data_IF_989125205425
#
_entry.id   IF_989125205425
#
_cell.length_a   1.000
_cell.length_b   1.000
_cell.length_c   1.000
_cell.angle_alpha   90.00
_cell.angle_beta   90.00
_cell.angle_gamma   90.00
#
_symmetry.space_group_name_H-M   'P 1'
#
loop_
_entity.id
_entity.type
_entity.pdbx_description
1 polymer ?
#
# COMPACT_ATOMS: atom_id res chain seq x y z
N UNK A 1 17.14 2.57 22.50
CA UNK A 1 15.83 1.13 21.83
C UNK A 1 16.26 0.37 21.11
N UNK A 2 15.14 -0.74 20.59
CA UNK A 2 15.13 -1.21 19.77
C UNK A 2 14.17 0.10 18.37
N UNK A 3 13.42 0.44 18.69
CA UNK A 3 12.63 1.54 18.17
C UNK A 3 13.36 2.79 17.71
N UNK A 4 13.90 3.23 18.82
CA UNK A 4 15.46 4.25 18.37
C UNK A 4 16.20 3.64 17.05
N UNK A 5 16.40 2.45 17.09
CA UNK A 5 17.25 1.68 15.90
C UNK A 5 16.68 2.05 14.58
N UNK A 6 15.19 1.65 14.39
CA UNK A 6 14.43 1.25 13.47
C UNK A 6 14.09 2.70 13.28
N UNK A 7 13.92 4.12 13.74
CA UNK A 7 13.63 5.33 13.14
C UNK A 7 14.62 5.75 12.65
N UNK A 8 15.83 5.73 12.76
CA UNK A 8 17.25 6.15 12.41
C UNK A 8 17.51 5.35 11.06
N UNK A 9 16.74 4.16 10.61
CA UNK A 9 16.98 3.04 9.77
C UNK A 9 16.04 3.61 8.64
N UNK A 10 14.66 3.94 9.13
CA UNK A 10 13.73 4.37 8.42
C UNK A 10 14.29 6.44 8.03
N UNK A 11 14.71 6.96 8.52
CA UNK A 11 15.20 8.13 8.00
C UNK A 11 16.04 7.83 6.65
N UNK A 12 16.84 6.91 6.62
CA UNK A 12 18.20 6.68 5.67
C UNK A 12 17.37 6.29 4.37
N UNK A 13 15.93 5.70 3.97
CA UNK A 13 15.12 5.45 3.19
C UNK A 13 14.73 6.63 2.13
N UNK A 14 14.72 5.79 0.65
CA UNK A 14 14.20 7.00 0.11
C UNK A 14 12.86 7.14 -0.29
N UNK A 15 11.93 8.65 -0.55
CA UNK A 15 10.98 8.37 -0.23
C UNK A 15 10.23 7.28 -0.69
N UNK A 16 10.61 6.72 -1.79
CA UNK A 16 9.80 5.60 -2.36
C UNK A 16 10.24 4.32 -1.31
N UNK A 17 10.97 4.31 -0.80
CA UNK A 17 11.06 3.28 0.22
C UNK A 17 10.55 3.21 1.18
N UNK A 18 10.40 4.39 1.76
CA UNK A 18 9.60 5.31 3.34
C UNK A 18 8.20 4.23 2.63
N UNK A 19 7.61 4.70 2.08
CA UNK A 19 6.00 4.59 0.77
C UNK A 19 5.96 3.59 1.31
N UNK A 20 6.83 2.23 0.79
CA UNK A 20 6.72 0.62 1.12
C UNK A 20 6.72 -0.17 2.22
N UNK A 21 7.57 0.90 2.89
CA UNK A 21 7.91 0.11 4.48
C UNK A 21 6.27 0.98 5.02
N UNK A 22 5.64 1.67 5.21
CA UNK A 22 4.41 2.12 5.52
C UNK A 22 3.29 1.45 5.23
N UNK A 23 3.15 0.93 3.62
CA UNK A 23 2.40 0.18 3.36
C UNK A 23 2.32 -1.28 3.63
N UNK A 24 3.38 -1.92 3.99
CA UNK A 24 4.05 -3.25 4.24
C UNK A 24 3.55 -3.30 6.04
N UNK A 25 3.75 -1.89 6.51
CA UNK A 25 3.42 -2.27 7.96
C UNK A 25 1.94 -2.21 8.31
N UNK A 26 1.45 -1.50 7.41
CA UNK A 26 -0.12 -1.30 7.25
C UNK A 26 -0.81 -2.90 7.48
N UNK A 27 -0.36 -3.38 6.97
CA UNK A 27 -0.89 -4.64 6.17
C UNK A 27 -0.41 -5.71 7.40
N UNK A 28 1.12 -5.85 7.94
CA UNK A 28 1.42 -6.58 9.24
C UNK A 28 0.05 -7.06 9.89
N UNK A 29 0.03 -5.36 10.40
CA UNK A 29 -1.02 -5.78 11.40
C UNK A 29 -2.10 -6.53 11.09
N UNK A 30 -2.60 -6.73 9.95
CA UNK A 30 -3.82 -8.24 9.63
C UNK A 30 -4.72 -6.90 9.69
N UNK A 31 -4.95 -6.02 9.27
CA UNK A 31 -6.49 -5.08 9.01
C UNK A 31 -7.97 -5.72 8.61
N UNK A 32 -8.92 -6.52 9.11
CA UNK A 32 -10.36 -6.28 8.16
C UNK A 32 -10.49 -5.62 7.35
N UNK A 33 -10.34 -4.09 7.90
CA UNK A 33 -10.76 -2.86 6.82
C UNK A 33 -9.01 -2.29 6.59
N UNK A 34 -8.64 -1.85 5.09
CA UNK A 34 -7.90 -0.70 4.77
C UNK A 34 -8.21 -0.18 3.86
N UNK A 35 -8.00 1.64 3.92
CA UNK A 35 -7.99 2.66 3.01
C UNK A 35 -6.90 2.86 2.64
N UNK A 36 -6.87 2.82 0.94
CA UNK A 36 -5.79 3.80 0.50
C UNK A 36 -5.40 4.57 -0.18
N UNK A 37 -5.01 6.01 0.39
CA UNK A 37 -5.17 6.94 -0.77
C UNK A 37 -4.14 7.63 -1.13
N UNK A 38 -4.36 7.25 -2.79
CA UNK A 38 -3.38 7.44 -4.00
C UNK A 38 -1.82 6.68 -3.66
N UNK A 39 -1.72 5.45 -3.18
CA UNK A 39 -1.11 5.13 -2.32
C UNK A 39 0.27 4.36 -3.62
N UNK A 40 0.04 4.58 -5.12
CA UNK A 40 0.71 4.94 -6.01
C UNK A 40 1.61 5.56 -6.35
N UNK A 41 0.81 7.52 -6.25
CA UNK A 41 1.70 8.68 -6.40
C UNK A 41 3.08 9.00 -6.03
N UNK A 42 3.33 9.21 -6.59
CA UNK A 42 4.54 9.43 -7.43
C UNK A 42 5.87 8.58 -6.69
N UNK A 43 5.27 7.39 -7.11
CA UNK A 43 6.57 6.34 -6.91
C UNK A 43 6.67 5.87 -8.38
N UNK A 44 7.99 5.45 -8.55
CA UNK A 44 8.96 5.14 -9.89
C UNK A 44 8.05 3.85 -10.01
N UNK A 45 8.29 3.46 -11.61
CA UNK A 45 8.13 2.13 -11.64
C UNK A 45 8.16 1.23 -11.27
N UNK A 46 9.23 1.03 -10.40
CA UNK A 46 9.76 -0.14 -9.65
C UNK A 46 8.47 -0.24 -8.54
N UNK A 47 9.17 0.77 -7.97
CA UNK A 47 8.20 1.36 -6.23
C UNK A 47 6.78 0.83 -6.54
N UNK A 48 6.01 1.39 -7.66
CA UNK A 48 4.64 0.82 -8.33
C UNK A 48 4.28 -0.37 -8.19
N UNK A 49 5.37 -1.11 -8.64
CA UNK A 49 5.21 -2.57 -9.01
C UNK A 49 5.24 -3.41 -7.84
N UNK A 50 6.21 -3.14 -7.08
CA UNK A 50 6.53 -3.53 -5.53
C UNK A 50 5.06 -3.01 -4.67
N UNK A 51 4.91 -2.20 -4.56
CA UNK A 51 3.52 -1.47 -3.84
C UNK A 51 2.13 -2.64 -3.99
N UNK A 52 1.98 -2.74 -5.95
CA UNK A 52 1.01 -3.21 -6.16
C UNK A 52 1.07 -4.66 -5.79
N UNK A 53 1.88 -5.54 -5.62
CA UNK A 53 1.95 -6.90 -5.62
C UNK A 53 1.87 -6.46 -3.77
N UNK A 54 1.95 -5.90 -2.61
CA UNK A 54 1.98 -5.45 -1.22
C UNK A 54 0.55 -5.87 -1.55
N UNK A 55 -0.15 -5.02 -2.09
CA UNK A 55 -1.48 -4.65 -2.05
C UNK A 55 -2.20 -6.11 -2.66
N UNK A 56 -2.02 -6.61 -3.69
CA UNK A 56 -2.12 -7.74 -4.41
C UNK A 56 -2.35 -9.04 -3.34
N UNK A 57 -1.45 -8.91 -2.43
CA UNK A 57 -1.16 -9.95 -1.75
C UNK A 57 -2.43 -10.00 -0.42
N UNK A 58 -3.08 -8.65 0.33
CA UNK A 58 -3.93 -8.85 0.86
C UNK A 58 -5.08 -8.93 0.33
N UNK A 59 -5.42 -8.85 -0.81
CA UNK A 59 -6.30 -9.19 -1.97
C UNK A 59 -6.80 -10.23 -1.62
N UNK A 60 -5.84 -11.38 -2.02
CA UNK A 60 -6.18 -12.83 -1.76
C UNK A 60 -6.30 -12.98 -0.25
N UNK A 61 -6.45 -12.69 0.90
CA UNK A 61 -7.37 -12.86 2.17
C UNK A 61 -8.25 -13.02 1.84
N UNK A 62 -9.35 -14.12 2.32
CA UNK A 62 -10.61 -13.93 2.58
C UNK A 62 -10.78 -12.95 3.63
N UNK A 63 -12.00 -12.32 3.60
CA UNK A 63 -12.78 -11.63 4.62
C UNK A 63 -11.76 -10.14 5.04
N UNK A 64 -11.39 -9.49 3.75
CA UNK A 64 -10.71 -7.98 4.12
C UNK A 64 -11.28 -7.89 2.94
N UNK A 65 -11.49 -6.19 3.40
CA UNK A 65 -12.14 -4.69 2.66
C UNK A 65 -10.75 -4.54 2.93
N UNK A 66 -11.14 -3.66 1.11
CA UNK A 66 -9.96 -2.88 0.81
C UNK A 66 -10.59 -1.51 -0.40
N UNK A 67 -10.56 -0.32 0.46
CA UNK A 67 -10.89 0.89 -0.39
C UNK A 67 -9.83 1.65 -1.18
N UNK A 68 -9.84 2.19 -2.24
CA UNK A 68 -8.86 2.14 -2.55
C UNK A 68 -9.35 3.81 -3.23
N UNK A 69 -8.67 4.47 -2.94
CA UNK A 69 -8.89 6.50 -3.06
C UNK A 69 -7.65 6.82 -4.16
N UNK A 70 -8.40 6.75 -5.80
CA UNK A 70 -7.60 7.50 -6.71
C UNK A 70 -8.25 8.51 -7.58
N UNK A 71 -7.16 9.09 -7.95
CA UNK A 71 -7.80 9.80 -9.75
C UNK A 71 -7.17 9.20 -10.55
N UNK A 72 -6.72 7.99 -10.92
CA UNK A 72 -5.48 7.47 -11.79
C UNK A 72 -5.92 5.85 -11.73
N UNK A 73 -7.24 5.84 -12.46
CA UNK A 73 -7.86 4.29 -12.29
C UNK A 73 -6.74 3.23 -13.07
N UNK A 74 -6.08 3.89 -14.21
CA UNK A 74 -5.47 2.76 -14.87
C UNK A 74 -4.01 2.41 -13.96
N UNK A 75 -4.33 2.65 -12.64
CA UNK A 75 -2.70 2.39 -11.92
C UNK A 75 -3.50 1.31 -10.89
N UNK A 76 -4.53 1.06 -11.03
CA UNK A 76 -5.37 0.15 -9.76
C UNK A 76 -4.72 -1.51 -9.94
N UNK A 77 -4.59 -1.80 -9.19
CA UNK A 77 -3.99 -2.93 -9.14
C UNK A 77 -5.33 -3.95 -9.81
N UNK A 78 -5.01 -5.55 -10.02
CA UNK A 78 -6.08 -6.15 -10.87
C UNK A 78 -7.14 -7.12 -9.78
N UNK A 79 -6.51 -6.80 -8.32
CA UNK A 79 -7.61 -7.57 -7.26
C UNK A 79 -8.54 -6.09 -7.03
N UNK A 80 -8.55 -4.88 -7.34
CA UNK A 80 -9.37 -3.82 -7.50
C UNK A 80 -10.88 -4.15 -8.34
N UNK A 81 -11.13 -5.36 -7.12
CA UNK A 81 -12.59 -5.59 -8.10
C UNK A 81 -14.18 -4.88 -7.52
N UNK A 82 -14.96 -6.52 -7.53
CA UNK A 82 -16.40 -6.41 -6.91
C UNK A 82 -16.19 -6.27 -5.11
N UNK A 83 -15.02 -7.28 -4.65
CA UNK A 83 -14.82 -6.98 -3.25
C UNK A 83 -13.97 -5.35 -2.84
N UNK A 84 -13.46 -4.88 -3.59
CA UNK A 84 -13.20 -3.29 -3.03
C UNK A 84 -13.60 -2.70 -4.09
N UNK A 85 -13.92 -1.46 -3.26
CA UNK A 85 -14.46 -0.11 -3.59
C UNK A 85 -13.07 0.82 -3.93
N UNK A 86 -13.60 1.22 -5.49
CA UNK A 86 -12.61 2.21 -6.09
C UNK A 86 -13.72 3.50 -5.74
N UNK A 87 -12.42 4.40 -5.07
CA UNK A 87 -12.90 6.22 -4.78
C UNK A 87 -12.33 7.00 -5.60
N UNK A 88 -13.14 8.07 -6.61
CA UNK A 88 -12.67 8.87 -7.39
C UNK A 88 -12.53 10.11 -6.86
N UNK A 89 -11.47 11.05 -6.85
CA UNK A 89 -11.72 12.67 -6.46
C UNK A 89 -12.24 12.78 -7.69
#
# INVERSE_FOLDING_TARGET
>A
GIDHLHDRMFQTLSNGERRLVLLARAFVKDPDLIILDEPLHGLDVSHKKQAAAIIERFCERPGKTLIYVTHYPHELPTCVDKQFELVKH
#
